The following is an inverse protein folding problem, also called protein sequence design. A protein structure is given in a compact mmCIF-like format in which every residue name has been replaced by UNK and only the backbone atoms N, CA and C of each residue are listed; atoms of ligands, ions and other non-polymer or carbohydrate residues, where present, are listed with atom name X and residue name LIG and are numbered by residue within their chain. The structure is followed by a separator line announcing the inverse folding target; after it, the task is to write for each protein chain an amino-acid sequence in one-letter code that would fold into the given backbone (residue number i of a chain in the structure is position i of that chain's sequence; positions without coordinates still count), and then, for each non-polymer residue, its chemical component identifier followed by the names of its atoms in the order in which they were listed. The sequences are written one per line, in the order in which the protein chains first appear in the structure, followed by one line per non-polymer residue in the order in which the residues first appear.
data_IF_419135888345
#
_entry.id   IF_419135888345
#
_cell.length_a   1.000
_cell.length_b   1.000
_cell.length_c   1.000
_cell.angle_alpha   90.00
_cell.angle_beta   90.00
_cell.angle_gamma   90.00
#
_symmetry.space_group_name_H-M   'P 1'
#
loop_
_entity.id
_entity.type
_entity.pdbx_description
1 polymer ?
#
# COMPACT_ATOMS: atom_id res chain seq x y z
N UNK A 1 54.85 7.30 -8.69
CA UNK A 1 54.27 8.61 -8.61
C UNK A 1 54.66 9.46 -9.17
N UNK A 2 53.88 9.84 -10.56
CA UNK A 2 53.88 10.88 -11.48
C UNK A 2 53.17 12.36 -10.88
N UNK A 3 53.86 13.35 -10.44
CA UNK A 3 53.28 14.70 -10.39
C UNK A 3 52.50 15.08 -11.33
N UNK A 4 50.85 15.10 -11.55
CA UNK A 4 50.06 15.39 -12.33
C UNK A 4 50.72 16.81 -12.06
N UNK A 5 50.03 17.51 -14.03
CA UNK A 5 50.77 19.05 -14.07
C UNK A 5 49.73 20.09 -13.57
N UNK A 6 48.56 19.21 -12.69
CA UNK A 6 47.49 20.18 -12.37
C UNK A 6 47.60 20.42 -10.60
N UNK A 7 48.29 20.98 -10.21
CA UNK A 7 48.86 20.64 -8.53
C UNK A 7 47.40 21.51 -7.79
N UNK A 8 46.50 22.71 -8.72
CA UNK A 8 45.42 23.34 -8.48
C UNK A 8 44.40 22.70 -8.16
N UNK A 9 44.32 21.81 -9.30
CA UNK A 9 43.11 20.87 -9.76
C UNK A 9 43.48 19.64 -8.43
N UNK A 10 44.18 18.96 -8.41
CA UNK A 10 44.67 18.07 -7.39
C UNK A 10 43.89 18.23 -5.81
N UNK A 11 44.70 20.16 -5.52
CA UNK A 11 44.38 20.11 -4.58
C UNK A 11 42.88 20.86 -4.23
N UNK A 12 41.94 20.72 -4.84
CA UNK A 12 40.35 20.92 -4.66
C UNK A 12 40.07 19.61 -4.46
N UNK A 13 40.08 18.80 -5.86
CA UNK A 13 39.76 17.45 -5.96
C UNK A 13 40.17 16.93 -4.41
N UNK A 14 41.42 17.09 -4.18
CA UNK A 14 41.39 16.48 -2.78
C UNK A 14 40.67 16.26 -1.46
N UNK A 15 39.91 18.02 -1.62
CA UNK A 15 38.93 17.87 -0.18
C UNK A 15 37.72 17.41 -1.00
N UNK A 16 37.15 16.54 -2.14
CA UNK A 16 36.23 15.86 -2.40
C UNK A 16 36.25 14.22 -1.76
N UNK A 17 34.72 14.25 -1.03
CA UNK A 17 34.54 13.11 -0.33
C UNK A 17 34.41 11.76 -1.04
N UNK A 18 35.41 10.67 -1.36
CA UNK A 18 35.04 9.36 -2.45
C UNK A 18 34.09 8.61 -2.20
N UNK A 19 32.68 9.25 -2.93
CA UNK A 19 31.49 8.05 -2.88
C UNK A 19 31.35 7.37 -3.77
N UNK A 20 32.65 6.18 -4.07
CA UNK A 20 32.34 5.20 -5.26
C UNK A 20 31.69 4.05 -4.29
N UNK A 21 32.09 3.83 -3.43
CA UNK A 21 31.57 2.84 -2.73
C UNK A 21 29.44 2.88 -2.81
N UNK A 22 29.35 4.29 -2.01
CA UNK A 22 28.24 4.76 -1.90
C UNK A 22 27.36 4.62 -3.16
N UNK A 23 27.81 5.01 -4.10
CA UNK A 23 27.28 5.21 -5.47
C UNK A 23 27.05 3.39 -5.80
N UNK A 24 28.22 2.69 -5.60
CA UNK A 24 27.65 1.52 -6.17
C UNK A 24 26.73 0.70 -5.10
N UNK A 25 26.53 1.47 -3.88
CA UNK A 25 25.61 0.67 -3.05
C UNK A 25 24.01 1.24 -3.23
N UNK A 26 24.00 2.51 -3.77
CA UNK A 26 22.66 2.78 -3.73
C UNK A 26 22.06 2.33 -5.69
N UNK A 27 23.15 2.02 -6.50
CA UNK A 27 22.53 2.31 -7.37
C UNK A 27 21.82 0.69 -7.94
N UNK A 28 20.66 0.97 -8.65
CA UNK A 28 19.61 0.75 -9.22
C UNK A 28 18.42 0.12 -7.90
N UNK A 29 18.80 0.93 -7.08
CA UNK A 29 17.89 0.73 -5.42
C UNK A 29 17.36 1.98 -5.65
N UNK A 30 17.42 2.80 -6.21
CA UNK A 30 16.40 4.33 -6.48
C UNK A 30 16.13 4.16 -7.68
N UNK A 31 14.75 4.41 -7.48
CA UNK A 31 14.13 4.74 -9.47
C UNK A 31 14.03 5.95 -10.11
N UNK A 32 13.88 6.44 -11.48
CA UNK A 32 13.86 7.49 -11.91
C UNK A 32 12.96 8.66 -11.13
N UNK A 33 11.60 7.82 -10.87
CA UNK A 33 10.66 8.94 -9.88
C UNK A 33 11.08 9.39 -8.53
N UNK A 34 12.28 9.00 -8.48
CA UNK A 34 12.54 9.03 -6.81
C UNK A 34 12.21 8.43 -5.59
N UNK A 35 11.64 7.04 -6.16
CA UNK A 35 11.06 6.27 -4.91
C UNK A 35 12.17 4.80 -5.08
N UNK A 36 11.97 3.97 -3.43
CA UNK A 36 12.58 2.97 -3.64
C UNK A 36 12.15 1.39 -4.50
N UNK A 37 13.10 1.15 -5.22
CA UNK A 37 12.74 -0.18 -5.82
C UNK A 37 12.45 -1.39 -5.27
N UNK A 38 11.51 -2.27 -5.14
CA UNK A 38 11.21 -3.30 -4.48
C UNK A 38 12.37 -4.18 -4.29
N UNK A 39 12.97 -4.43 -5.36
CA UNK A 39 14.13 -4.89 -5.31
C UNK A 39 15.96 -4.41 -4.48
N UNK A 40 15.21 -3.26 -4.41
CA UNK A 40 16.35 -2.56 -3.31
C UNK A 40 16.80 -3.20 -2.58
N UNK A 41 16.80 -4.01 -1.96
CA UNK A 41 16.76 -5.56 -0.46
C UNK A 41 16.01 -6.49 -1.03
N UNK A 42 16.32 -7.46 -0.47
CA UNK A 42 15.46 -8.87 -0.50
C UNK A 42 14.74 -9.36 0.89
N UNK A 43 14.49 -8.15 1.51
CA UNK A 43 13.83 -8.32 2.87
C UNK A 43 12.50 -7.14 2.10
N UNK A 44 12.86 -6.23 2.23
CA UNK A 44 12.31 -5.34 0.90
C UNK A 44 11.21 -5.91 0.15
N UNK A 45 11.82 -6.57 -1.30
CA UNK A 45 10.62 -7.23 -2.33
C UNK A 45 9.81 -8.35 -1.34
N UNK A 46 10.40 -9.55 -0.71
CA UNK A 46 9.60 -9.85 0.81
C UNK A 46 8.49 -9.65 1.01
N UNK A 47 8.30 -8.38 1.71
CA UNK A 47 7.31 -7.43 2.38
C UNK A 47 6.60 -7.15 1.43
N UNK A 48 6.67 -6.50 0.53
CA UNK A 48 6.40 -5.95 -0.47
C UNK A 48 5.00 -6.68 -1.44
N UNK A 49 6.11 -8.02 -1.81
CA UNK A 49 4.85 -9.72 -2.10
C UNK A 49 4.19 -10.04 -1.24
N UNK A 50 4.19 -10.02 0.09
CA UNK A 50 3.75 -10.23 0.96
C UNK A 50 2.41 -9.59 0.91
N UNK A 51 2.34 -8.12 1.33
CA UNK A 51 1.49 -6.97 1.13
C UNK A 51 0.22 -7.36 0.41
N UNK A 52 1.21 -7.59 -1.16
CA UNK A 52 -0.07 -7.85 -2.38
C UNK A 52 -0.50 -8.94 -2.17
N UNK A 53 0.20 -9.93 -2.11
CA UNK A 53 -0.99 -11.46 -1.93
C UNK A 53 -2.22 -11.17 -0.99
N UNK A 54 -1.44 -10.45 0.81
CA UNK A 54 -2.55 -10.23 1.76
C UNK A 54 -3.52 -9.54 1.03
N UNK A 55 -3.45 -8.54 0.11
CA UNK A 55 -4.49 -7.63 -0.38
C UNK A 55 -5.21 -8.36 -1.48
N UNK A 56 -4.94 -9.37 -2.23
CA UNK A 56 -5.51 -10.38 -3.29
C UNK A 56 -6.54 -11.22 -2.31
N UNK A 57 -5.45 -11.53 -1.25
CA UNK A 57 -6.67 -12.54 -0.60
C UNK A 57 -7.83 -11.79 0.72
N UNK A 58 -7.74 -10.94 0.70
CA UNK A 58 -8.42 -9.77 1.76
C UNK A 58 -9.40 -9.47 0.58
N UNK A 59 -9.36 -8.95 -0.68
CA UNK A 59 -9.95 -8.57 -2.07
C UNK A 59 -11.15 -9.71 -2.24
N UNK A 60 -10.35 -11.17 -2.60
CA UNK A 60 -11.44 -12.35 -2.88
C UNK A 60 -12.33 -13.07 -1.45
N UNK A 61 -12.26 -12.22 -0.38
CA UNK A 61 -12.50 -12.33 1.22
C UNK A 61 -14.08 -11.58 0.71
N UNK A 62 -13.37 -10.15 0.14
CA UNK A 62 -14.81 -9.56 0.40
C UNK A 62 -16.20 -9.53 -0.97
N UNK A 63 -15.28 -10.31 -1.91
CA UNK A 63 -15.95 -10.21 -3.40
C UNK A 63 -16.76 -11.57 -2.90
N UNK A 64 -16.74 -12.19 -2.56
CA UNK A 64 -17.72 -13.75 -1.64
C UNK A 64 -18.56 -13.02 -0.75
N UNK A 65 -18.02 -12.44 0.38
CA UNK A 65 -19.31 -11.64 1.23
C UNK A 65 -20.10 -11.08 0.26
N UNK A 66 -19.69 -10.18 -0.79
CA UNK A 66 -20.48 -8.78 -1.50
C UNK A 66 -21.46 -9.95 -1.97
N UNK A 67 -21.29 -10.69 -2.77
CA UNK A 67 -22.04 -11.57 -3.32
C UNK A 67 -23.31 -11.76 -2.65
N UNK A 68 -23.00 -13.00 -1.35
CA UNK A 68 -24.21 -13.30 -0.37
C UNK A 68 -24.47 -12.49 0.23
N UNK A 69 -24.20 -11.11 0.42
CA UNK A 69 -25.05 -10.05 1.27
C UNK A 69 -25.91 -9.18 -0.36
N UNK A 70 -25.19 -9.49 -1.39
CA UNK A 70 -26.12 -8.73 -2.47
C UNK A 70 -27.58 -9.91 -2.48
N UNK A 71 -27.26 -10.54 -2.49
CA UNK A 71 -28.28 -12.08 -2.59
C UNK A 71 -29.31 -11.72 -1.38
N UNK A 72 -28.95 -11.37 -0.33
CA UNK A 72 -29.36 -11.46 0.49
C UNK A 72 -30.41 -10.02 1.16
N UNK A 73 -30.27 -8.96 -0.31
CA UNK A 73 -30.52 -7.60 -0.31
C UNK A 73 -30.24 -6.18 0.75
N UNK A 74 -28.95 -6.88 1.74
CA UNK A 74 -28.43 -6.10 2.53
C UNK A 74 -27.76 -5.14 2.01
N UNK A 75 -27.22 -5.13 0.85
CA UNK A 75 -26.45 -4.18 0.51
C UNK A 75 -27.18 -2.86 -0.03
N UNK A 76 -26.70 -2.10 -0.08
CA UNK A 76 -27.04 -0.67 -0.76
C UNK A 76 -26.77 -0.49 -2.66
N UNK A 77 -25.23 -0.89 -2.20
CA UNK A 77 -24.61 -1.02 -3.82
C UNK A 77 -23.97 -2.04 -4.03
N UNK A 78 -23.70 -2.55 -4.88
CA UNK A 78 -22.63 -4.12 -4.75
C UNK A 78 -21.51 -3.47 -5.29
N UNK A 79 -20.57 -2.72 -4.51
CA UNK A 79 -19.25 -2.43 -5.18
C UNK A 79 -18.76 -2.29 -3.76
N UNK A 80 -17.24 -2.83 -3.86
CA UNK A 80 -16.25 -2.76 -2.41
C UNK A 80 -15.88 -0.64 -2.94
N UNK A 81 -16.14 -0.18 -1.70
CA UNK A 81 -15.63 0.66 -1.71
C UNK A 81 -14.34 1.84 -0.73
N UNK A 82 -13.67 1.81 -1.30
CA UNK A 82 -12.21 2.30 0.34
C UNK A 82 -12.96 3.29 1.07
N UNK A 83 -12.88 3.28 2.43
CA UNK A 83 -12.46 4.63 2.92
C UNK A 83 -11.64 4.54 4.09
N UNK A 84 -10.57 5.76 4.37
CA UNK A 84 -9.83 5.61 4.63
C UNK A 84 -8.47 4.70 5.22
N UNK A 85 -8.62 4.21 3.92
CA UNK A 85 -7.32 3.43 3.20
C UNK A 85 -7.61 1.52 3.83
N UNK A 86 -9.27 1.87 4.13
CA UNK A 86 -9.65 0.63 4.44
C UNK A 86 -10.85 0.01 3.18
N UNK A 87 -11.08 -1.33 3.26
CA UNK A 87 -12.05 -1.74 2.52
C UNK A 87 -13.61 -1.73 3.35
N UNK A 88 -14.76 -1.37 2.51
CA UNK A 88 -15.81 -1.15 3.30
C UNK A 88 -17.02 -2.06 1.86
N UNK A 89 -17.76 -2.35 2.79
CA UNK A 89 -18.89 -2.26 2.10
C UNK A 89 -20.19 -1.81 2.51
N UNK A 90 -21.24 -1.26 1.73
CA UNK A 90 -22.03 -0.11 1.52
C UNK A 90 -23.41 -0.73 2.08
N UNK A 91 -23.51 -0.93 3.60
CA UNK A 91 -24.78 -1.79 3.56
C UNK A 91 -25.99 -0.55 4.07
N UNK A 92 -27.52 -0.96 3.42
CA UNK A 92 -28.38 -0.16 4.35
C UNK A 92 -28.41 -0.21 5.63
N UNK A 93 -28.53 1.24 6.19
CA UNK A 93 -28.95 1.95 7.50
C UNK A 93 -29.89 0.03 8.39
N UNK A 94 -30.91 -0.04 7.70
CA UNK A 94 -31.77 -0.76 8.66
C UNK A 94 -31.69 -2.37 8.63
N UNK A 95 -30.64 -2.76 7.41
CA UNK A 95 -30.25 -4.17 7.53
C UNK A 95 -28.91 -4.07 8.39
N UNK A 96 -28.14 -3.19 9.20
CA UNK A 96 -26.87 -3.25 9.84
C UNK A 96 -26.60 -4.25 10.53
N UNK A 97 -27.54 -4.76 11.26
CA UNK A 97 -27.53 -5.64 12.34
C UNK A 97 -27.01 -7.01 11.75
N UNK A 98 -27.52 -7.25 10.24
CA UNK A 98 -27.34 -8.49 10.15
C UNK A 98 -25.68 -8.44 9.23
N UNK A 99 -24.79 -8.02 9.85
CA UNK A 99 -23.65 -7.78 9.25
C UNK A 99 -22.89 -7.67 10.68
N UNK A 100 -21.54 -8.61 10.77
CA UNK A 100 -20.89 -8.09 11.93
C UNK A 100 -19.55 -7.33 11.60
N UNK A 101 -19.81 -6.00 11.59
CA UNK A 101 -18.43 -5.39 11.19
C UNK A 101 -18.38 -3.62 12.20
N UNK A 102 -17.40 -2.80 11.63
CA UNK A 102 -16.88 -2.04 12.00
C UNK A 102 -17.28 -0.68 11.00
N UNK A 103 -18.26 0.28 11.52
CA UNK A 103 -18.42 1.07 10.87
C UNK A 103 -17.94 2.17 10.65
N UNK A 104 -17.32 2.82 9.42
CA UNK A 104 -16.51 3.86 9.07
C UNK A 104 -16.76 4.83 9.01
N UNK A 105 -18.18 5.18 8.61
CA UNK A 105 -19.02 6.68 8.30
C UNK A 105 -20.28 5.70 7.48
N UNK A 106 -21.15 6.68 7.72
CA UNK A 106 -22.51 6.98 6.70
C UNK A 106 -22.76 7.72 5.53
N UNK A 107 -23.16 7.70 4.94
CA UNK A 107 -23.53 8.60 3.49
C UNK A 107 -24.31 9.98 4.25
N UNK A 108 -24.48 11.31 3.63
CA UNK A 108 -24.95 12.75 4.27
C UNK A 108 -26.56 12.11 4.52
N UNK A 109 -27.36 11.30 3.93
CA UNK A 109 -28.84 10.80 4.28
C UNK A 109 -28.89 10.02 5.65
N UNK A 110 -27.29 9.16 5.93
CA UNK A 110 -27.60 8.50 6.74
C UNK A 110 -28.11 7.19 6.45
N UNK A 111 -28.45 7.14 4.86
CA UNK A 111 -29.57 5.61 4.55
C UNK A 111 -27.80 4.51 4.31
N UNK A 112 -26.75 4.72 4.30
CA UNK A 112 -26.10 3.69 3.82
C UNK A 112 -24.74 3.94 5.15
N UNK A 113 -24.41 2.59 5.50
CA UNK A 113 -23.27 2.28 6.25
C UNK A 113 -22.24 1.92 5.80
N UNK A 114 -21.38 2.40 5.63
CA UNK A 114 -19.70 1.98 5.61
C UNK A 114 -19.11 0.71 6.21
N UNK A 115 -19.99 -0.31 5.83
CA UNK A 115 -19.07 -1.09 6.93
C UNK A 115 -18.11 -2.15 6.52
N UNK A 116 -16.86 -2.30 7.43
CA UNK A 116 -15.81 -3.23 7.42
C UNK A 116 -16.32 -4.26 8.02
N UNK A 117 -16.16 -5.45 6.96
CA UNK A 117 -16.77 -6.82 7.75
C UNK A 117 -15.73 -7.24 8.68
N UNK A 118 -15.98 -8.35 9.93
CA UNK A 118 -14.99 -8.48 10.55
C UNK A 118 -13.89 -10.01 9.71
N UNK A 119 -14.66 -10.64 9.11
CA UNK A 119 -14.04 -11.56 7.98
C UNK A 119 -12.29 -10.91 7.94
N UNK A 120 -12.07 -9.58 7.65
CA UNK A 120 -11.13 -9.25 6.79
C UNK A 120 -10.24 -8.20 7.88
N UNK A 121 -10.51 -8.42 9.71
CA UNK A 121 -10.29 -8.15 10.06
C UNK A 121 -8.87 -8.32 10.95
N UNK A 122 -8.60 -9.85 10.92
CA UNK A 122 -7.36 -10.85 11.22
C UNK A 122 -6.46 -11.48 10.28
N UNK A 123 -6.56 -10.77 9.09
CA UNK A 123 -5.59 -11.04 7.34
C UNK A 123 -3.94 -10.12 7.81
#
# INVERSE_FOLDING_TARGET
FLKSPFTRLDALAGGTADVRDLVRELEGKILPEGTVGSSASPALARIRRSIERLKVEVQSALEKLLRRLSQAGVLQDTVIAIRNERFVLPIRAEEKHRVHGIVHGASSSGATLYLEPMETVPL
#
